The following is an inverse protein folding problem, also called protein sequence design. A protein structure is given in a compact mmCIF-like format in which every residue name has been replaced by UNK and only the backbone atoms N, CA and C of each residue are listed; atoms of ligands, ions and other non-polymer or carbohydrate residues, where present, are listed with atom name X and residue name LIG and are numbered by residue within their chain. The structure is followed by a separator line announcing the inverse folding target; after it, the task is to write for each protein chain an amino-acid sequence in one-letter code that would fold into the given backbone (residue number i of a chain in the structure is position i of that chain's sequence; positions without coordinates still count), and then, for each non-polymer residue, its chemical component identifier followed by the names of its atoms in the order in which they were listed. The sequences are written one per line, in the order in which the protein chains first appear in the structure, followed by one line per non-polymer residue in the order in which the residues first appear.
data_IF_467263650602
#
_entry.id   IF_467263650602
#
_cell.length_a   1.000
_cell.length_b   1.000
_cell.length_c   1.000
_cell.angle_alpha   90.00
_cell.angle_beta   90.00
_cell.angle_gamma   90.00
#
_symmetry.space_group_name_H-M   'P 1'
#
loop_
_entity.id
_entity.type
_entity.pdbx_description
1 polymer ?
#
# COMPACT_ATOMS: atom_id res chain seq x y z
N UNK A 1 -14.09 10.82 -14.32
CA UNK A 1 -12.78 10.50 -14.90
C UNK A 1 -12.34 9.36 -13.59
N UNK A 2 -12.35 8.91 -13.00
CA UNK A 2 -11.50 7.48 -12.63
C UNK A 2 -10.02 7.74 -12.31
N UNK A 3 -9.63 6.97 -10.93
CA UNK A 3 -7.99 7.13 -10.96
C UNK A 3 -7.52 6.12 -11.73
N UNK A 4 -6.48 7.32 -12.44
CA UNK A 4 -5.09 6.54 -13.31
C UNK A 4 -5.64 4.40 -13.19
N UNK A 5 -5.76 3.98 -12.18
CA UNK A 5 -5.63 2.86 -12.26
C UNK A 5 -6.68 2.21 -11.22
N UNK A 6 -7.37 1.70 -11.56
CA UNK A 6 -8.67 1.63 -10.41
C UNK A 6 -9.76 0.13 -10.99
N UNK A 7 -10.58 -0.48 -10.20
CA UNK A 7 -11.51 -1.31 -10.02
C UNK A 7 -12.85 -0.67 -9.43
N UNK A 8 -14.27 -1.56 -9.85
CA UNK A 8 -15.12 -1.55 -8.81
C UNK A 8 -14.84 -2.19 -7.05
N UNK A 9 -15.45 -1.85 -6.58
CA UNK A 9 -15.17 -2.30 -4.46
C UNK A 9 -15.25 -3.39 -4.83
N UNK A 10 -15.65 -4.77 -5.76
CA UNK A 10 -16.00 -6.13 -6.04
C UNK A 10 -14.91 -6.92 -6.85
N UNK A 11 -13.98 -5.80 -7.13
CA UNK A 11 -12.52 -6.64 -7.76
C UNK A 11 -12.85 -7.47 -9.15
N UNK A 12 -13.82 -7.09 -9.63
CA UNK A 12 -14.67 -7.99 -10.66
C UNK A 12 -13.81 -7.02 -12.07
N UNK A 13 -13.42 -5.76 -12.14
CA UNK A 13 -13.06 -5.21 -12.96
C UNK A 13 -11.60 -4.66 -12.68
N UNK A 14 -11.09 -4.30 -13.43
CA UNK A 14 -9.73 -3.38 -13.35
C UNK A 14 -9.48 -2.51 -15.16
N UNK A 15 -9.21 -1.55 -14.13
CA UNK A 15 -8.27 -0.61 -15.57
C UNK A 15 -7.24 0.29 -14.97
N UNK A 16 -6.19 0.35 -15.95
CA UNK A 16 -5.43 1.54 -15.66
C UNK A 16 -5.10 1.84 -17.33
N UNK A 17 -4.49 3.62 -17.19
CA UNK A 17 -4.53 4.22 -18.15
C UNK A 17 -2.72 4.90 -17.81
N UNK A 18 -2.16 4.21 -17.58
CA UNK A 18 -0.71 4.40 -17.49
C UNK A 18 -0.03 3.95 -18.40
N UNK A 19 0.41 4.54 -19.30
CA UNK A 19 1.38 4.15 -20.87
C UNK A 19 2.62 3.42 -20.18
N UNK A 20 2.61 1.99 -20.89
CA UNK A 20 3.54 1.20 -20.75
C UNK A 20 4.41 1.31 -21.76
N UNK A 21 5.24 1.99 -21.95
CA UNK A 21 5.88 2.04 -23.90
C UNK A 21 6.81 0.53 -23.81
N UNK A 22 7.12 0.50 -24.80
CA UNK A 22 7.73 -0.87 -25.06
C UNK A 22 8.60 -0.69 -26.79
N UNK A 23 9.52 -0.96 -27.23
CA UNK A 23 10.57 -1.45 -28.53
C UNK A 23 10.45 -2.00 -29.49
N UNK A 24 9.99 -3.43 -29.29
CA UNK A 24 9.80 -4.50 -29.99
C UNK A 24 9.10 -5.12 -29.81
N UNK A 25 7.73 -5.31 -28.55
CA UNK A 25 6.86 -5.79 -28.23
C UNK A 25 6.62 -5.91 -26.89
N UNK A 26 5.23 -6.46 -26.40
CA UNK A 26 4.86 -6.32 -25.43
C UNK A 26 4.13 -7.30 -24.63
N UNK A 27 4.05 -8.15 -23.93
CA UNK A 27 3.32 -9.27 -23.70
C UNK A 27 2.76 -8.94 -21.75
N UNK A 28 1.55 -9.53 -22.21
CA UNK A 28 0.66 -8.98 -20.99
C UNK A 28 0.23 -10.92 -20.19
N UNK A 29 0.27 -11.24 -19.37
CA UNK A 29 -0.02 -12.10 -18.56
C UNK A 29 -0.97 -12.09 -17.35
N UNK A 30 -1.47 -13.02 -17.15
CA UNK A 30 -2.94 -12.84 -15.94
C UNK A 30 -2.74 -15.04 -15.30
N UNK A 31 -2.46 -14.66 -13.89
CA UNK A 31 -1.91 -15.67 -13.95
C UNK A 31 -3.29 -16.30 -12.56
N UNK A 32 -4.16 -16.98 -12.76
CA UNK A 32 -4.90 -17.42 -11.68
C UNK A 32 -4.59 -18.25 -10.75
N UNK A 33 -4.10 -17.64 -9.46
CA UNK A 33 -3.55 -18.18 -7.99
C UNK A 33 -4.34 -19.04 -7.25
N UNK A 34 -5.66 -18.81 -7.56
CA UNK A 34 -6.92 -19.16 -6.68
C UNK A 34 -7.38 -21.22 -7.16
N UNK A 35 -7.75 -22.02 -6.30
CA UNK A 35 -8.15 -23.23 -6.07
C UNK A 35 -9.12 -23.30 -7.60
N UNK A 36 -9.72 -22.93 -7.69
CA UNK A 36 -10.94 -23.07 -8.71
C UNK A 36 -10.48 -22.41 -10.10
N UNK A 37 -10.66 -23.16 -11.13
CA UNK A 37 -10.95 -22.26 -12.45
C UNK A 37 -11.55 -20.78 -12.36
N UNK A 38 -11.41 -20.18 -13.54
CA UNK A 38 -12.11 -18.51 -14.18
C UNK A 38 -11.96 -19.34 -15.21
N UNK A 39 -13.42 -19.24 -15.42
CA UNK A 39 -14.45 -19.85 -16.58
C UNK A 39 -14.05 -18.60 -17.64
N UNK A 40 -14.49 -17.57 -17.47
CA UNK A 40 -13.82 -16.21 -18.98
C UNK A 40 -13.03 -15.36 -17.83
N UNK A 41 -12.34 -14.00 -18.79
CA UNK A 41 -11.52 -13.49 -18.57
C UNK A 41 -11.85 -12.53 -19.63
N UNK A 42 -12.68 -11.19 -19.96
CA UNK A 42 -12.48 -10.43 -21.05
C UNK A 42 -11.58 -8.82 -20.84
N UNK A 43 -11.06 -8.85 -21.68
CA UNK A 43 -9.85 -7.80 -21.87
C UNK A 43 -9.95 -6.54 -22.91
N UNK A 44 -9.43 -5.68 -22.82
CA UNK A 44 -8.95 -4.41 -23.61
C UNK A 44 -7.77 -4.24 -23.59
N UNK A 45 -6.85 -4.14 -24.68
CA UNK A 45 -5.37 -3.55 -24.68
C UNK A 45 -5.45 -2.63 -25.79
N UNK A 46 -5.96 -1.62 -25.70
CA UNK A 46 -5.32 -0.21 -26.19
C UNK A 46 -3.86 0.22 -26.65
N UNK A 47 -3.05 0.36 -27.72
CA UNK A 47 -2.02 0.33 -28.04
C UNK A 47 -2.04 1.39 -29.14
N UNK A 48 -0.38 2.98 -29.36
CA UNK A 48 -0.09 2.90 -30.33
C UNK A 48 0.94 2.52 -30.74
N UNK A 49 1.06 2.24 -32.30
CA UNK A 49 2.23 2.00 -32.67
C UNK A 49 3.17 3.44 -33.75
N UNK A 50 4.23 3.79 -32.92
CA UNK A 50 5.26 4.78 -33.47
C UNK A 50 6.46 4.56 -33.46
N UNK A 51 6.92 5.43 -35.02
CA UNK A 51 7.90 5.11 -35.76
C UNK A 51 9.60 5.02 -35.09
N UNK A 52 9.32 5.74 -33.66
CA UNK A 52 10.28 5.71 -32.67
C UNK A 52 10.02 5.98 -31.37
N UNK A 53 10.38 5.34 -30.10
CA UNK A 53 10.00 6.32 -29.22
C UNK A 53 10.65 7.12 -28.49
N UNK A 54 10.16 8.42 -27.97
CA UNK A 54 11.59 9.65 -27.92
C UNK A 54 12.34 8.59 -26.84
N UNK A 55 13.59 9.58 -26.73
CA UNK A 55 14.97 8.99 -25.48
C UNK A 55 14.88 8.82 -24.16
N UNK A 56 13.98 9.62 -24.21
CA UNK A 56 13.60 10.01 -22.53
C UNK A 56 12.56 9.31 -22.09
N UNK A 57 11.39 8.50 -22.75
CA UNK A 57 10.39 7.97 -22.52
C UNK A 57 10.90 6.55 -21.26
N UNK A 58 10.46 7.12 -20.26
CA UNK A 58 10.66 5.92 -19.32
C UNK A 58 10.02 4.96 -19.52
N UNK A 59 10.15 3.99 -18.85
CA UNK A 59 9.89 2.18 -18.47
C UNK A 59 8.97 2.26 -17.61
N UNK A 60 7.63 1.97 -17.48
CA UNK A 60 6.62 1.48 -16.03
C UNK A 60 6.55 0.18 -15.54
N UNK A 61 6.84 0.64 -14.30
CA UNK A 61 6.90 -0.19 -13.18
C UNK A 61 5.59 -0.54 -12.17
N UNK A 62 5.44 -1.74 -11.71
CA UNK A 62 4.45 -1.85 -10.68
C UNK A 62 5.25 -2.40 -10.00
N UNK A 63 4.73 -2.58 -8.45
CA UNK A 63 5.56 -3.26 -7.50
C UNK A 63 4.55 -4.03 -6.29
N UNK A 64 3.92 -5.00 -6.21
CA UNK A 64 2.99 -5.52 -4.86
C UNK A 64 4.00 -5.52 -3.59
N UNK A 65 3.43 -5.00 -2.75
CA UNK A 65 4.22 -5.40 -1.46
C UNK A 65 2.79 -6.04 -0.55
N UNK A 66 2.90 -6.71 0.39
CA UNK A 66 2.36 -6.99 1.45
C UNK A 66 3.18 -7.84 2.68
N UNK A 67 2.75 -7.14 3.55
CA UNK A 67 3.09 -7.48 5.26
C UNK A 67 1.79 -7.73 6.34
N UNK A 68 2.23 -8.43 7.25
CA UNK A 68 1.58 -8.01 8.79
C UNK A 68 2.53 -7.72 9.34
N UNK A 69 2.44 -6.64 10.38
CA UNK A 69 3.27 -5.93 11.16
C UNK A 69 3.35 -5.77 12.47
N UNK A 70 4.58 -5.76 13.00
CA UNK A 70 4.57 -5.97 14.23
C UNK A 70 5.11 -5.21 15.15
N UNK A 71 4.18 -4.35 16.29
CA UNK A 71 3.96 -3.50 16.71
C UNK A 71 5.59 -3.47 17.57
N UNK A 72 6.05 -2.08 17.58
CA UNK A 72 7.73 -1.58 17.81
C UNK A 72 7.10 -1.05 19.43
N UNK A 73 7.73 -1.39 20.05
CA UNK A 73 7.67 -0.72 21.61
C UNK A 73 8.83 -0.88 22.24
N UNK A 74 9.07 0.11 23.42
CA UNK A 74 9.71 -0.12 24.87
C UNK A 74 10.26 -1.32 25.47
N UNK A 75 10.58 -2.20 25.58
CA UNK A 75 10.67 -3.30 26.29
C UNK A 75 10.56 -3.07 27.48
N UNK A 76 10.77 -2.15 28.05
CA UNK A 76 10.98 -1.47 29.97
C UNK A 76 9.61 -1.24 30.06
N UNK A 77 9.17 0.02 29.03
CA UNK A 77 7.96 0.62 29.87
C UNK A 77 6.99 0.14 29.01
N UNK A 78 7.19 -0.53 27.81
CA UNK A 78 5.60 -0.69 26.54
C UNK A 78 5.14 0.59 26.06
N UNK A 79 6.18 1.55 26.13
CA UNK A 79 6.14 2.80 25.54
C UNK A 79 5.91 2.85 24.38
N UNK A 80 6.21 4.21 23.47
CA UNK A 80 6.71 4.61 22.16
C UNK A 80 8.21 4.87 21.70
N UNK A 81 8.81 4.17 20.76
CA UNK A 81 10.51 4.80 20.39
C UNK A 81 10.14 5.30 19.44
N UNK A 82 10.80 6.61 19.53
CA UNK A 82 10.80 7.83 18.57
C UNK A 82 11.59 6.96 17.06
N UNK A 83 10.79 6.88 16.35
CA UNK A 83 11.35 6.69 14.84
C UNK A 83 11.58 7.81 13.82
N UNK A 84 12.95 7.55 13.94
CA UNK A 84 14.02 8.83 13.14
C UNK A 84 14.52 8.30 11.73
N UNK A 85 14.42 6.86 11.89
CA UNK A 85 15.31 5.52 10.57
C UNK A 85 14.34 5.41 9.81
N UNK A 86 13.04 5.27 10.11
CA UNK A 86 11.90 4.23 9.62
C UNK A 86 12.73 2.60 9.21
N UNK A 87 13.34 2.18 10.08
CA UNK A 87 13.92 1.19 10.00
C UNK A 87 12.93 -0.44 9.90
N UNK A 88 11.86 -0.04 11.05
CA UNK A 88 10.61 -0.51 10.84
C UNK A 88 9.16 -0.50 10.45
N UNK A 89 9.25 0.10 9.28
CA UNK A 89 8.33 1.22 8.98
C UNK A 89 7.66 0.03 7.81
N UNK A 90 6.75 0.05 7.29
CA UNK A 90 6.14 -0.97 6.17
C UNK A 90 6.46 -0.32 4.73
N UNK A 91 7.55 -0.82 4.04
CA UNK A 91 8.39 -1.01 2.75
C UNK A 91 6.50 -0.74 1.29
N UNK A 92 6.58 0.38 1.43
CA UNK A 92 6.03 0.44 -0.24
C UNK A 92 6.63 0.27 -1.43
N UNK A 93 7.81 0.97 -1.67
CA UNK A 93 8.61 1.23 -2.06
C UNK A 93 10.27 1.04 -2.23
N UNK A 94 11.08 -0.08 -3.15
CA UNK A 94 12.50 -0.20 -3.21
C UNK A 94 13.07 -0.05 -4.00
N UNK A 95 13.32 0.96 -4.83
CA UNK A 95 13.53 0.99 -6.48
C UNK A 95 15.45 1.50 -6.94
N UNK A 96 15.95 0.34 -7.36
CA UNK A 96 17.29 1.12 -7.72
C UNK A 96 17.22 1.37 -9.44
N UNK A 97 18.27 2.09 -9.12
CA UNK A 97 18.35 3.25 -10.28
C UNK A 97 17.44 5.00 -10.48
N UNK A 98 17.64 5.26 -11.92
CA UNK A 98 17.12 6.94 -12.08
C UNK A 98 15.28 6.15 -12.40
N UNK A 99 14.60 7.53 -11.58
CA UNK A 99 13.47 7.59 -12.38
C UNK A 99 12.38 8.55 -11.60
N UNK A 100 11.34 8.06 -11.38
CA UNK A 100 10.30 9.17 -10.77
C UNK A 100 9.12 8.37 -10.08
N UNK A 101 8.31 8.26 -9.00
CA UNK A 101 7.47 7.52 -8.49
C UNK A 101 6.10 8.52 -8.92
N UNK A 102 5.23 7.81 -9.62
CA UNK A 102 3.68 8.11 -9.59
C UNK A 102 2.58 7.92 -8.71
N UNK A 103 2.60 7.00 -7.71
CA UNK A 103 1.64 6.51 -7.15
C UNK A 103 1.41 5.17 -6.30
N UNK A 104 0.05 5.19 -5.46
CA UNK A 104 -0.05 4.30 -4.39
C UNK A 104 -1.20 3.98 -4.55
N UNK A 105 -1.59 2.56 -4.93
CA UNK A 105 -2.82 2.19 -3.95
C UNK A 105 -2.36 1.65 -2.69
N UNK A 106 -3.00 1.93 -1.90
CA UNK A 106 -3.08 1.15 -0.12
C UNK A 106 -3.76 0.40 0.12
N UNK A 107 -3.60 -0.48 0.67
CA UNK A 107 -4.79 -1.65 1.42
C UNK A 107 -4.12 -2.08 3.05
N UNK A 108 -5.21 -1.58 4.04
CA UNK A 108 -4.88 -1.96 5.07
C UNK A 108 -6.23 -2.51 5.70
N UNK A 109 -5.79 -3.84 6.46
CA UNK A 109 -6.92 -4.40 7.20
C UNK A 109 -6.37 -4.52 8.93
N UNK A 110 -6.93 -3.24 9.46
CA UNK A 110 -6.77 -2.94 10.92
C UNK A 110 -7.95 -4.28 11.96
N UNK A 111 -7.22 -5.37 12.50
CA UNK A 111 -8.07 -6.20 14.19
C UNK A 111 -8.28 -5.08 14.98
N UNK A 112 -8.19 -3.76 15.07
CA UNK A 112 -7.93 -3.01 16.05
C UNK A 112 -9.65 -2.05 15.84
N UNK A 113 -10.61 -1.34 16.79
CA UNK A 113 -11.36 -0.39 16.75
C UNK A 113 -10.62 1.15 16.67
N UNK A 114 -9.33 1.25 17.46
CA UNK A 114 -8.26 2.37 17.33
C UNK A 114 -8.37 3.00 15.64
N UNK A 115 -7.88 4.32 15.66
CA UNK A 115 -7.66 4.68 14.33
C UNK A 115 -6.03 4.30 14.24
N UNK A 116 -5.77 3.87 13.02
CA UNK A 116 -4.50 3.20 12.21
C UNK A 116 -3.38 4.35 11.58
N UNK A 117 -3.91 5.77 11.58
CA UNK A 117 -3.39 6.33 10.16
C UNK A 117 -2.74 7.25 11.08
N UNK A 118 -2.16 7.30 12.30
CA UNK A 118 -0.79 8.63 12.51
C UNK A 118 0.19 8.11 11.91
N UNK A 119 0.36 7.18 11.13
CA UNK A 119 1.95 6.85 10.89
C UNK A 119 2.30 7.42 9.42
N UNK A 120 3.49 7.95 9.94
CA UNK A 120 4.25 9.09 8.98
C UNK A 120 4.70 8.42 7.71
N UNK A 121 4.57 8.57 6.20
CA UNK A 121 5.39 8.54 5.48
C UNK A 121 6.89 8.99 5.13
N UNK A 122 7.78 8.11 5.14
CA UNK A 122 9.19 8.71 4.93
C UNK A 122 9.64 8.45 3.61
N UNK A 123 10.65 9.23 3.35
CA UNK A 123 11.37 9.14 1.90
C UNK A 123 12.83 9.06 1.81
N UNK A 124 13.18 8.33 1.35
CA UNK A 124 15.14 7.85 1.52
C UNK A 124 15.66 8.06 -0.26
N UNK A 125 15.52 9.50 -0.46
CA UNK A 125 16.07 9.34 -2.21
C UNK A 125 17.56 9.29 -1.93
N UNK A 126 18.15 8.68 -3.06
CA UNK A 126 19.53 8.57 -3.58
C UNK A 126 20.33 8.13 -2.90
N UNK A 127 19.86 6.84 -1.91
CA UNK A 127 20.71 6.52 -0.48
C UNK A 127 20.77 7.50 0.95
N UNK A 128 20.04 8.19 0.71
CA UNK A 128 19.78 9.15 2.23
C UNK A 128 19.87 7.66 3.51
N UNK A 129 20.67 8.35 4.41
CA UNK A 129 20.15 6.97 6.09
C UNK A 129 19.23 8.43 6.72
N UNK A 130 18.57 9.04 6.75
CA UNK A 130 17.65 9.62 7.03
C UNK A 130 16.48 10.01 5.84
N UNK A 131 15.47 10.67 6.04
CA UNK A 131 14.86 10.36 5.47
C UNK A 131 14.50 12.17 5.38
N UNK A 132 14.38 12.44 3.96
CA UNK A 132 14.56 14.13 3.52
C UNK A 132 13.33 14.19 3.75
N UNK A 133 12.18 13.67 3.41
CA UNK A 133 10.87 13.75 3.43
C UNK A 133 10.34 13.02 4.04
N UNK A 134 9.56 13.88 4.79
CA UNK A 134 8.16 13.26 6.41
C UNK A 134 7.48 13.63 6.49
N UNK A 135 6.20 12.59 6.03
CA UNK A 135 4.61 13.31 6.36
C UNK A 135 4.35 13.75 7.85
N UNK A 136 2.92 13.18 8.15
CA UNK A 136 2.58 13.61 9.41
C UNK A 136 1.22 12.69 9.47
N UNK A 137 0.90 11.84 9.10
CA UNK A 137 -0.05 11.10 9.15
C UNK A 137 -0.47 10.18 7.80
N UNK A 138 -0.84 8.88 7.88
CA UNK A 138 -1.21 8.52 6.79
C UNK A 138 -2.25 8.59 6.16
N UNK A 139 -3.39 9.78 6.67
CA UNK A 139 -4.62 10.52 6.16
C UNK A 139 -3.91 11.32 5.60
N UNK A 140 -3.07 11.80 5.93
CA UNK A 140 -2.30 13.41 5.31
C UNK A 140 -1.80 12.77 4.04
N UNK A 141 -0.76 11.60 4.09
CA UNK A 141 -0.12 11.68 2.77
C UNK A 141 -1.55 10.88 1.69
N UNK A 142 -2.98 10.54 2.38
CA UNK A 142 -3.83 10.72 1.45
C UNK A 142 -4.67 11.59 1.04
N UNK A 143 -4.19 12.53 1.28
CA UNK A 143 -4.83 14.01 1.10
C UNK A 143 -6.07 14.36 1.81
N UNK A 144 -6.34 13.54 2.70
CA UNK A 144 -7.45 13.97 3.62
C UNK A 144 -6.91 14.72 5.25
N UNK A 145 -7.28 15.81 5.92
CA UNK A 145 -7.08 15.74 7.44
C UNK A 145 -8.24 15.23 7.91
N UNK A 146 -8.02 14.64 9.04
CA UNK A 146 -8.55 14.05 10.20
C UNK A 146 -8.82 12.37 8.92
N UNK A 147 -9.01 11.50 10.25
CA UNK A 147 -9.57 10.16 10.12
C UNK A 147 -10.88 10.33 8.82
N UNK A 148 -10.88 9.62 7.64
CA UNK A 148 -12.12 9.76 6.35
C UNK A 148 -12.98 9.01 7.10
N UNK A 149 -14.41 10.04 6.96
CA UNK A 149 -15.50 9.27 7.27
C UNK A 149 -16.60 8.74 6.45
N UNK A 150 -16.42 9.24 6.02
CA UNK A 150 -17.20 8.24 4.01
C UNK A 150 -16.25 7.65 2.77
N UNK A 151 -16.87 6.69 2.15
CA UNK A 151 -16.11 6.63 1.16
C UNK A 151 -16.13 8.25 0.15
N UNK A 152 -14.68 8.29 -0.74
CA UNK A 152 -14.58 8.96 -1.59
C UNK A 152 -14.36 9.00 -3.03
N UNK A 153 -13.62 9.46 -4.42
CA UNK A 153 -13.21 9.45 -5.15
C UNK A 153 -12.60 10.54 -6.21
N UNK A 154 -11.47 11.20 -6.23
CA UNK A 154 -11.07 12.09 -7.10
C UNK A 154 -10.20 11.40 -7.86
N UNK A 155 -9.49 12.25 -9.09
CA UNK A 155 -8.72 12.00 -10.05
C UNK A 155 -7.42 11.21 -9.71
N UNK A 156 -6.67 12.17 -8.77
CA UNK A 156 -5.51 11.40 -8.37
C UNK A 156 -5.79 11.08 -6.83
N UNK A 157 -6.66 11.11 -6.28
CA UNK A 157 -6.06 10.86 -4.45
C UNK A 157 -7.87 9.77 -4.49
N UNK A 158 -7.94 9.21 -3.08
CA UNK A 158 -8.93 9.08 -2.75
C UNK A 158 -9.32 7.75 -1.69
N UNK A 159 -10.37 7.70 -1.08
CA UNK A 159 -10.49 6.29 -0.32
C UNK A 159 -12.17 5.83 -1.08
N UNK A 160 -11.98 4.70 -1.77
CA UNK A 160 -12.79 4.31 -2.21
C UNK A 160 -13.60 2.97 -1.14
N UNK A 161 -12.61 3.00 -0.52
CA UNK A 161 -13.29 1.99 0.59
C UNK A 161 -13.17 2.84 2.40
N UNK A 162 -14.04 2.77 3.14
CA UNK A 162 -13.67 2.96 4.60
C UNK A 162 -14.77 2.51 5.42
N UNK A 163 -14.11 1.87 6.34
CA UNK A 163 -14.74 0.98 7.22
C UNK A 163 -14.87 1.27 8.77
N UNK A 164 -15.99 2.14 9.38
CA UNK A 164 -15.99 2.76 10.46
C UNK A 164 -17.30 2.55 11.26
N UNK A 165 -17.29 1.09 10.91
CA UNK A 165 -18.77 0.72 11.53
C UNK A 165 -18.72 0.46 13.41
N UNK A 166 -17.87 0.18 13.33
CA UNK A 166 -16.69 -0.15 14.79
C UNK A 166 -15.62 0.46 14.85
N UNK A 167 -15.19 1.85 15.00
CA UNK A 167 -14.56 2.50 14.77
C UNK A 167 -13.71 2.04 13.57
N UNK A 168 -12.31 1.72 13.59
CA UNK A 168 -11.89 1.57 12.11
C UNK A 168 -11.52 0.21 12.14
N UNK A 169 -12.14 -1.20 12.68
CA UNK A 169 -12.25 -2.29 12.37
C UNK A 169 -12.32 -2.67 11.72
N UNK A 170 -11.69 -3.52 10.82
CA UNK A 170 -11.68 -3.78 8.89
C UNK A 170 -10.80 -2.98 7.77
N UNK A 171 -11.22 -3.10 6.71
CA UNK A 171 -10.57 -2.54 5.41
C UNK A 171 -10.84 -1.26 5.10
N UNK A 172 -9.62 -0.66 4.94
CA UNK A 172 -9.54 0.31 4.22
C UNK A 172 -8.56 0.49 2.91
N UNK A 173 -9.52 1.24 2.10
CA UNK A 173 -8.69 0.73 1.04
C UNK A 173 -8.52 2.48 0.71
N UNK A 174 -7.18 3.28 0.08
CA UNK A 174 -6.55 4.54 -0.08
C UNK A 174 -5.63 4.49 -1.71
N UNK A 175 -5.88 5.61 -2.35
CA UNK A 175 -4.58 5.69 -3.06
C UNK A 175 -4.55 7.43 -3.47
N UNK A 176 -3.41 7.29 -3.77
CA UNK A 176 -2.55 8.65 -4.05
C UNK A 176 -1.91 8.57 -5.82
N UNK A 177 -1.84 9.48 -6.30
CA UNK A 177 -1.31 9.60 -7.52
C UNK A 177 -0.62 10.47 -8.19
N UNK A 178 0.33 10.33 -7.91
CA UNK A 178 1.50 11.83 -8.23
C UNK A 178 1.69 12.10 -9.45
N UNK A 179 0.55 12.47 -10.12
CA UNK A 179 0.87 13.08 -11.84
C UNK A 179 1.44 14.78 -11.94
N UNK A 180 0.79 15.01 -11.06
CA UNK A 180 1.73 16.45 -10.72
C UNK A 180 2.49 16.83 -9.95
N UNK A 181 2.85 15.78 -8.98
CA UNK A 181 4.01 16.11 -8.27
C UNK A 181 5.00 14.66 -7.57
N UNK A 182 5.37 14.56 -8.82
CA UNK A 182 6.01 13.26 -9.13
C UNK A 182 7.55 13.50 -8.46
N UNK A 183 7.84 11.83 -7.72
CA UNK A 183 8.93 12.53 -6.66
C UNK A 183 10.15 11.86 -7.76
N UNK A 184 11.22 12.51 -7.77
CA UNK A 184 12.12 12.22 -9.00
C UNK A 184 13.30 11.66 -7.93
N UNK A 185 14.12 10.70 -8.32
CA UNK A 185 15.37 10.02 -7.68
C UNK A 185 16.29 9.89 -8.99
N UNK A 186 17.34 10.05 -9.00
CA UNK A 186 18.92 9.61 -10.08
C UNK A 186 19.16 8.32 -9.65
N UNK A 187 19.37 7.46 -8.49
CA UNK A 187 20.17 6.35 -7.85
C UNK A 187 19.29 5.66 -7.78
N UNK A 188 18.44 5.38 -6.53
CA UNK A 188 17.90 5.07 -5.75
C UNK A 188 15.97 5.82 -4.84
N UNK A 189 15.33 5.23 -4.72
CA UNK A 189 14.11 5.50 -3.82
C UNK A 189 13.75 4.34 -2.92
N UNK A 190 13.91 4.83 -1.48
CA UNK A 190 12.74 4.27 -0.72
C UNK A 190 12.11 4.54 0.00
N UNK A 191 10.55 3.90 0.22
CA UNK A 191 9.73 4.81 0.26
C UNK A 191 8.70 3.90 1.43
N UNK A 192 8.48 4.85 2.64
CA UNK A 192 7.97 3.51 3.86
C UNK A 192 6.50 4.26 4.62
N UNK A 193 6.02 4.08 5.39
CA UNK A 193 5.09 4.55 5.82
C UNK A 193 4.75 3.45 7.19
N UNK A 194 4.88 4.23 8.18
CA UNK A 194 4.60 4.11 10.22
C UNK A 194 3.30 3.16 9.72
N UNK A 195 2.67 2.25 10.26
CA UNK A 195 2.10 1.29 10.67
C UNK A 195 1.39 2.00 12.33
N UNK A 196 0.27 2.89 12.52
CA UNK A 196 0.21 3.26 13.40
C UNK A 196 1.27 4.84 14.15
N UNK A 197 1.06 5.07 15.10
CA UNK A 197 2.23 6.10 15.78
C UNK A 197 3.45 5.54 16.11
N UNK A 198 4.80 5.91 15.69
CA UNK A 198 5.77 5.30 15.67
C UNK A 198 6.07 3.52 15.39
N UNK A 199 5.02 3.34 14.33
CA UNK A 199 5.29 1.51 14.23
C UNK A 199 4.29 0.53 15.68
N UNK A 200 3.55 1.58 16.28
CA UNK A 200 3.05 0.70 17.20
C UNK A 200 1.73 -0.08 17.22
N UNK A 201 1.35 -0.21 16.13
CA UNK A 201 -0.18 -1.17 15.69
C UNK A 201 0.85 -2.19 14.96
N UNK A 202 -0.45 -3.56 15.11
CA UNK A 202 -0.45 -4.62 14.40
C UNK A 202 -1.45 -4.80 13.44
N UNK A 203 -1.01 -4.11 11.67
CA UNK A 203 -1.75 -4.14 10.71
C UNK A 203 -1.80 -4.74 9.60
N UNK A 204 -2.42 -5.65 9.14
CA UNK A 204 -1.78 -6.38 7.57
C UNK A 204 -2.78 -5.27 6.53
N UNK A 205 -1.13 -5.11 6.06
CA UNK A 205 -0.76 -4.04 4.80
C UNK A 205 -0.68 -4.28 3.51
N UNK A 206 -1.61 -3.88 2.43
CA UNK A 206 -1.00 -4.64 0.92
C UNK A 206 -0.88 -3.26 -0.11
N UNK A 207 0.31 -3.08 -0.70
CA UNK A 207 0.19 -1.79 -1.42
C UNK A 207 0.74 -2.05 -3.11
N UNK A 208 0.45 -1.42 -4.36
CA UNK A 208 0.69 -1.55 -5.24
C UNK A 208 1.43 -0.20 -5.56
N UNK A 209 2.50 -0.20 -5.60
CA UNK A 209 3.55 1.23 -6.32
C UNK A 209 3.74 1.38 -7.38
N UNK A 210 3.46 2.68 -8.13
CA UNK A 210 3.82 2.75 -9.31
C UNK A 210 5.31 3.72 -9.90
N UNK A 211 5.48 3.47 -11.04
CA UNK A 211 6.84 4.49 -10.83
C UNK A 211 7.07 4.50 -12.97
N UNK A 212 8.14 5.35 -13.13
CA UNK A 212 8.51 5.54 -14.19
C UNK A 212 10.43 5.14 -13.65
N UNK A 213 11.29 4.46 -15.07
CA UNK A 213 12.66 4.33 -14.91
C UNK A 213 13.24 5.05 -16.37
N UNK A 214 14.01 5.37 -16.05
CA UNK A 214 14.95 5.29 -17.68
C UNK A 214 15.16 3.89 -18.50
N UNK A 215 15.13 2.83 -18.09
CA UNK A 215 15.17 1.67 -18.68
C UNK A 215 14.29 0.99 -17.74
N UNK A 216 14.38 -0.07 -18.28
CA UNK A 216 13.48 -1.65 -17.47
C UNK A 216 14.71 -1.81 -16.25
N UNK A 217 14.28 -2.18 -15.00
CA UNK A 217 15.31 -3.07 -13.67
C UNK A 217 14.61 -3.47 -13.20
N UNK A 218 15.32 -4.24 -12.72
CA UNK A 218 14.41 -5.62 -11.70
C UNK A 218 13.64 -5.08 -10.48
N UNK A 219 12.53 -5.47 -10.32
CA UNK A 219 12.15 -4.90 -9.15
C UNK A 219 11.81 -5.69 -8.30
N UNK A 220 11.85 -5.10 -6.91
CA UNK A 220 12.04 -6.25 -5.82
C UNK A 220 10.89 -7.62 -5.72
N UNK A 221 11.42 -8.81 -4.99
CA UNK A 221 10.69 -10.13 -4.69
C UNK A 221 9.09 -9.22 -4.86
N UNK A 222 7.73 -10.14 -4.83
CA UNK A 222 7.04 -10.03 -4.28
C UNK A 222 6.88 -11.18 -3.42
N UNK A 223 5.78 -11.28 -2.60
CA UNK A 223 5.73 -12.12 -1.29
C UNK A 223 4.99 -13.05 -2.22
N UNK A 224 5.40 -14.88 -1.80
CA UNK A 224 4.75 -15.79 -1.99
C UNK A 224 3.60 -16.30 -2.12
N UNK A 225 2.76 -16.83 -2.94
CA UNK A 225 1.83 -17.36 -3.09
C UNK A 225 0.51 -17.24 -1.75
N UNK A 226 1.36 -17.96 -0.88
CA UNK A 226 0.52 -17.54 0.62
C UNK A 226 0.68 -16.34 1.02
N UNK A 227 1.54 -15.66 0.83
CA UNK A 227 1.58 -14.04 1.49
C UNK A 227 0.67 -13.18 0.60
N UNK A 228 0.26 -13.85 -0.03
CA UNK A 228 0.04 -12.95 -1.63
C UNK A 228 -2.13 -13.70 -1.23
N UNK A 229 -2.24 -14.50 -0.56
CA UNK A 229 -3.91 -15.11 -0.74
C UNK A 229 -4.61 -13.94 0.39
N UNK A 230 -5.63 -14.07 -0.06
CA UNK A 230 -6.83 -13.27 0.17
C UNK A 230 -7.14 -13.54 1.39
N UNK A 231 -7.36 -13.12 2.46
CA UNK A 231 -7.27 -13.21 4.20
C UNK A 231 -9.11 -13.08 4.21
N UNK A 232 -9.87 -13.88 5.09
CA UNK A 232 -10.83 -13.08 5.12
C UNK A 232 -11.09 -11.77 6.15
N UNK A 233 -12.25 -11.25 6.17
CA UNK A 233 -12.74 -9.86 6.44
C UNK A 233 -12.68 -10.03 8.40
N UNK A 234 -12.03 -9.56 8.90
CA UNK A 234 -11.65 -9.16 10.43
C UNK A 234 -13.55 -8.91 10.77
N UNK A 235 -14.45 -9.31 11.85
CA UNK A 235 -15.32 -9.13 11.88
C UNK A 235 -15.65 -8.97 13.19
N UNK A 236 -16.73 -8.36 14.30
CA UNK A 236 -16.66 -8.15 15.35
C UNK A 236 -16.75 -9.39 16.11
N UNK A 237 -17.05 -10.97 15.43
CA UNK A 237 -16.96 -12.52 16.17
C UNK A 237 -15.43 -12.85 16.46
N UNK A 238 -14.73 -12.01 15.16
CA UNK A 238 -13.40 -12.38 15.06
C UNK A 238 -12.79 -11.36 16.52
N UNK A 239 -13.02 -10.67 16.66
CA UNK A 239 -12.74 -9.78 17.91
C UNK A 239 -12.88 -10.57 19.04
N UNK A 240 -14.38 -10.64 19.40
CA UNK A 240 -14.95 -11.54 20.40
C UNK A 240 -14.15 -12.84 20.40
N UNK A 241 -13.85 -13.58 19.82
CA UNK A 241 -13.18 -15.08 19.55
C UNK A 241 -11.73 -14.86 20.30
N UNK A 242 -11.02 -13.79 19.73
CA UNK A 242 -9.23 -13.32 19.85
C UNK A 242 -9.73 -12.53 21.33
N UNK A 243 -10.53 -12.00 21.62
CA UNK A 243 -10.98 -11.52 23.52
C UNK A 243 -10.70 -12.54 24.30
N UNK A 244 -11.66 -13.75 24.17
CA UNK A 244 -12.07 -14.61 24.64
C UNK A 244 -10.47 -15.45 24.78
N UNK A 245 -10.01 -16.06 23.78
CA UNK A 245 -8.76 -16.61 23.87
C UNK A 245 -7.46 -15.76 24.39
N UNK A 246 -7.64 -14.35 23.93
CA UNK A 246 -6.43 -14.50 25.02
C UNK A 246 -6.83 -14.15 27.11
N UNK A 247 -8.07 -13.84 26.71
CA UNK A 247 -8.20 -14.20 28.52
C UNK A 247 -8.18 -15.47 29.12
N UNK A 248 -8.30 -16.80 28.26
CA UNK A 248 -7.85 -17.56 28.66
C UNK A 248 -6.52 -18.57 28.82
N UNK A 249 -6.00 -17.63 28.08
CA UNK A 249 -4.32 -17.56 27.69
C UNK A 249 -3.69 -17.04 28.83
N UNK A 250 -4.08 -15.58 29.00
CA UNK A 250 -3.45 -14.69 30.09
C UNK A 250 -4.21 -14.09 31.12
N UNK A 251 -5.45 -14.60 31.33
CA UNK A 251 -6.13 -14.20 32.50
C UNK A 251 -7.36 -13.29 32.33
N UNK A 252 -7.90 -12.53 32.73
CA UNK A 252 -9.06 -11.58 33.04
C UNK A 252 -8.77 -10.08 32.86
N UNK A 253 -7.37 -9.75 32.70
CA UNK A 253 -7.07 -8.46 33.01
C UNK A 253 -6.40 -7.70 32.31
N UNK A 254 -6.14 -8.50 30.93
CA UNK A 254 -5.05 -8.03 29.81
C UNK A 254 -5.75 -7.54 28.56
N UNK A 255 -7.53 -7.34 28.37
CA UNK A 255 -7.62 -7.22 26.95
C UNK A 255 -8.49 -6.13 26.86
N UNK A 256 -7.94 -4.73 26.71
CA UNK A 256 -9.26 -3.37 26.77
C UNK A 256 -9.50 -2.83 28.31
N UNK A 257 -8.77 -3.30 28.61
CA UNK A 257 -9.04 -2.73 30.20
C UNK A 257 -7.56 -1.72 30.93
N UNK A 258 -7.18 -1.17 29.62
CA UNK A 258 -6.17 0.01 29.23
C UNK A 258 -6.36 0.72 28.93
#
# INVERSE_FOLDING_TARGET
CGPPSTGPADGTGMSTYFMMPFEKGARIEIENQADNAIDNIFFYVDYYEVAKLPKDMGRFHAWFNREVTVPVRDPETGGEIANIDGKENYVFADIQGKGHFIGLNYYVQNPSTAWYGEGDDMWFIDGEKIPSMVGTGTEDFFNTSWCPKEPFQSPFFGYPRVNNETGWLGRTHAYRFFINDPVFFEKSLKATIEHGTSNDMNLDIATVAYWYQDKAYPIPSIPNKAGRKLKSLINFWNIHQMRETWKKTKGNNAWGDE
#
